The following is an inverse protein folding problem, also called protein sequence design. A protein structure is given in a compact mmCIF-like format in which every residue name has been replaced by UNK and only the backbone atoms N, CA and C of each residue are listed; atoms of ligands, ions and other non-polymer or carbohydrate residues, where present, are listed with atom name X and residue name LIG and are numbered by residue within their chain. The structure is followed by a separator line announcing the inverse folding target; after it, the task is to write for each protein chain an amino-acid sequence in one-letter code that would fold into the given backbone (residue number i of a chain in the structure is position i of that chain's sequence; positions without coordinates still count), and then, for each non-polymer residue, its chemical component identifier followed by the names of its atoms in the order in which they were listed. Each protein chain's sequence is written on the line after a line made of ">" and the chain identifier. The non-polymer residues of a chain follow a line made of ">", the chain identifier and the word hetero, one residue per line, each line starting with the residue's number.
data_IF_746630049694
#
_entry.id   IF_746630049694
#
_cell.length_a   1.000
_cell.length_b   1.000
_cell.length_c   1.000
_cell.angle_alpha   90.00
_cell.angle_beta   90.00
_cell.angle_gamma   90.00
#
_symmetry.space_group_name_H-M   'P 1'
#
loop_
_entity.id
_entity.type
_entity.pdbx_description
1 polymer ?
2 water ?
#
# COMPACT_ATOMS: atom_id res chain seq x y z
N UNK A 1 6.66 -3.85 18.34
CA UNK A 1 5.28 -4.40 18.49
C UNK A 1 5.15 -5.16 19.81
N UNK A 2 4.20 -4.73 20.64
CA UNK A 2 3.99 -5.36 21.94
C UNK A 2 3.17 -6.64 21.82
N UNK A 3 2.99 -7.32 22.95
CA UNK A 3 2.22 -8.55 22.97
C UNK A 3 0.74 -8.25 22.75
N UNK A 4 0.38 -6.97 22.82
CA UNK A 4 -1.01 -6.55 22.63
C UNK A 4 -1.35 -6.21 21.18
N UNK A 5 -0.33 -6.07 20.33
CA UNK A 5 -0.55 -5.71 18.93
C UNK A 5 -1.35 -6.77 18.17
N UNK A 6 -2.18 -6.30 17.23
CA UNK A 6 -3.01 -7.19 16.43
C UNK A 6 -3.22 -6.62 15.03
N UNK A 7 -3.44 -7.50 14.06
CA UNK A 7 -3.66 -7.08 12.68
C UNK A 7 -5.13 -6.88 12.36
N UNK A 8 -5.40 -5.90 11.50
CA UNK A 8 -6.75 -5.61 11.04
C UNK A 8 -6.66 -5.45 9.53
N UNK A 9 -7.78 -5.61 8.83
CA UNK A 9 -7.78 -5.42 7.39
C UNK A 9 -8.49 -4.09 7.12
N UNK A 10 -7.92 -3.28 6.24
CA UNK A 10 -8.51 -1.99 5.90
C UNK A 10 -9.81 -2.20 5.14
N UNK A 11 -10.87 -1.52 5.58
CA UNK A 11 -12.19 -1.62 4.96
C UNK A 11 -12.65 -0.27 4.43
N UNK A 12 -13.07 -0.23 3.17
CA UNK A 12 -13.54 1.02 2.60
C UNK A 12 -12.45 1.83 1.95
N UNK A 13 -12.81 2.99 1.40
CA UNK A 13 -11.85 3.85 0.72
C UNK A 13 -11.48 5.13 1.46
N UNK A 14 -11.88 5.26 2.72
CA UNK A 14 -11.59 6.49 3.46
C UNK A 14 -10.11 6.79 3.68
N UNK A 15 -9.25 5.78 3.59
CA UNK A 15 -7.82 6.03 3.79
C UNK A 15 -7.01 5.86 2.51
N UNK A 16 -7.71 5.87 1.38
CA UNK A 16 -7.08 5.75 0.07
C UNK A 16 -6.80 7.17 -0.40
N UNK A 17 -5.53 7.53 -0.49
CA UNK A 17 -5.14 8.87 -0.91
C UNK A 17 -5.28 9.07 -2.42
N UNK A 18 -5.41 10.33 -2.86
CA UNK A 18 -5.54 10.63 -4.29
C UNK A 18 -4.29 10.17 -5.04
N UNK A 19 -4.46 9.77 -6.30
CA UNK A 19 -3.33 9.30 -7.10
C UNK A 19 -2.23 10.34 -7.04
N UNK A 20 -1.05 9.89 -6.62
CA UNK A 20 0.08 10.78 -6.51
C UNK A 20 0.39 11.19 -5.08
N UNK A 21 -0.47 10.79 -4.13
CA UNK A 21 -0.30 11.14 -2.73
C UNK A 21 0.11 9.92 -1.91
N UNK A 22 0.84 10.18 -0.83
CA UNK A 22 1.27 9.09 0.04
C UNK A 22 1.40 9.64 1.47
N UNK A 23 1.21 8.77 2.49
CA UNK A 23 0.88 7.36 2.27
C UNK A 23 -0.55 7.17 1.79
N UNK A 24 -0.91 5.91 1.53
CA UNK A 24 -2.23 5.51 1.08
C UNK A 24 -2.50 4.08 1.54
N UNK A 25 -3.71 3.82 2.04
CA UNK A 25 -4.10 2.49 2.52
C UNK A 25 -5.41 2.01 1.90
N UNK A 26 -5.33 1.48 0.67
CA UNK A 26 -6.49 0.97 -0.06
C UNK A 26 -7.20 -0.17 0.67
N UNK A 27 -8.49 -0.32 0.38
CA UNK A 27 -9.29 -1.39 0.95
C UNK A 27 -8.54 -2.68 0.63
N UNK A 28 -8.43 -3.57 1.61
CA UNK A 28 -7.74 -4.82 1.39
C UNK A 28 -6.36 -4.94 2.02
N UNK A 29 -5.74 -3.82 2.36
CA UNK A 29 -4.42 -3.88 2.98
C UNK A 29 -4.58 -4.29 4.44
N UNK A 30 -3.48 -4.74 5.04
CA UNK A 30 -3.50 -5.12 6.45
C UNK A 30 -2.74 -4.04 7.20
N UNK A 31 -3.18 -3.74 8.42
CA UNK A 31 -2.52 -2.75 9.24
C UNK A 31 -2.29 -3.36 10.61
N UNK A 32 -1.13 -3.10 11.21
CA UNK A 32 -0.80 -3.64 12.53
C UNK A 32 -1.09 -2.56 13.57
N UNK A 33 -1.96 -2.90 14.52
CA UNK A 33 -2.37 -1.98 15.57
C UNK A 33 -1.74 -2.35 16.90
N UNK A 34 -1.10 -1.39 17.56
CA UNK A 34 -0.47 -1.66 18.85
C UNK A 34 -1.05 -0.74 19.93
N UNK A 35 -1.89 -1.30 20.81
CA UNK A 35 -2.52 -0.55 21.90
C UNK A 35 -1.52 0.04 22.89
N UNK A 36 -0.36 -0.59 23.00
CA UNK A 36 0.64 -0.14 23.95
C UNK A 36 1.56 0.98 23.48
N UNK A 37 1.31 1.49 22.27
CA UNK A 37 2.12 2.58 21.74
C UNK A 37 1.25 3.82 21.62
N UNK A 38 1.72 4.91 22.22
CA UNK A 38 0.99 6.17 22.21
C UNK A 38 0.81 6.72 20.80
N UNK A 39 -0.30 7.42 20.59
CA UNK A 39 -0.58 8.02 19.30
C UNK A 39 -0.40 9.52 19.42
N UNK A 40 0.56 10.05 18.67
CA UNK A 40 0.86 11.48 18.67
C UNK A 40 0.29 12.11 17.40
N UNK A 41 0.11 13.45 17.40
CA UNK A 41 -0.44 14.10 16.20
C UNK A 41 0.42 13.72 15.01
N UNK A 42 -0.23 13.38 13.90
CA UNK A 42 0.51 12.98 12.71
C UNK A 42 0.54 11.47 12.55
N UNK A 43 0.31 10.73 13.63
CA UNK A 43 0.32 9.27 13.57
C UNK A 43 -0.99 8.68 13.06
N UNK A 44 -0.92 7.45 12.58
CA UNK A 44 -2.11 6.75 12.12
C UNK A 44 -2.57 5.94 13.31
N UNK A 45 -3.87 5.73 13.43
CA UNK A 45 -4.38 5.02 14.58
C UNK A 45 -5.73 4.40 14.34
N UNK A 46 -6.19 3.65 15.33
CA UNK A 46 -7.52 3.07 15.30
C UNK A 46 -8.17 3.82 16.45
N UNK A 47 -9.33 4.39 16.20
CA UNK A 47 -10.04 5.12 17.24
C UNK A 47 -11.42 4.52 17.43
N UNK A 48 -11.96 4.70 18.63
CA UNK A 48 -13.28 4.18 18.97
C UNK A 48 -14.21 5.39 19.06
N UNK A 49 -15.26 5.39 18.24
CA UNK A 49 -16.21 6.50 18.23
C UNK A 49 -17.41 6.30 19.16
N UNK A 50 -18.36 7.23 19.08
CA UNK A 50 -19.55 7.18 19.92
C UNK A 50 -20.29 5.85 19.98
N UNK A 51 -20.61 5.29 18.82
CA UNK A 51 -21.31 4.01 18.80
C UNK A 51 -20.37 2.85 19.03
N UNK A 52 -19.18 3.16 19.54
CA UNK A 52 -18.15 2.17 19.82
C UNK A 52 -17.60 1.50 18.57
N UNK A 53 -17.83 2.11 17.42
CA UNK A 53 -17.32 1.54 16.17
C UNK A 53 -15.86 1.94 15.98
N UNK A 54 -15.07 1.03 15.42
CA UNK A 54 -13.66 1.30 15.16
C UNK A 54 -13.51 2.05 13.85
N UNK A 55 -12.53 2.94 13.79
CA UNK A 55 -12.25 3.69 12.57
C UNK A 55 -10.73 3.83 12.47
N UNK A 56 -10.22 3.75 11.24
CA UNK A 56 -8.79 3.85 10.95
C UNK A 56 -8.57 5.23 10.34
N UNK A 57 -7.87 6.11 11.05
CA UNK A 57 -7.64 7.46 10.55
C UNK A 57 -6.30 8.03 11.01
N UNK A 58 -5.99 9.23 10.55
CA UNK A 58 -4.77 9.90 10.97
C UNK A 58 -5.19 10.85 12.08
N UNK A 59 -4.52 10.80 13.22
CA UNK A 59 -4.87 11.70 14.31
C UNK A 59 -4.11 13.01 14.13
N UNK A 60 -4.84 14.11 14.08
CA UNK A 60 -4.20 15.40 13.91
C UNK A 60 -4.72 16.38 14.94
N UNK A 61 -4.06 17.53 15.03
CA UNK A 61 -4.46 18.58 15.95
C UNK A 61 -4.28 19.91 15.24
N UNK A 62 -5.25 20.79 15.42
CA UNK A 62 -5.19 22.12 14.82
C UNK A 62 -5.84 23.09 15.79
N UNK A 63 -5.16 24.20 16.05
CA UNK A 63 -5.67 25.22 16.96
C UNK A 63 -6.17 24.65 18.29
N UNK A 64 -5.45 23.66 18.81
CA UNK A 64 -5.82 23.06 20.09
C UNK A 64 -6.87 21.96 20.07
N UNK A 65 -7.45 21.68 18.91
CA UNK A 65 -8.47 20.64 18.83
C UNK A 65 -7.98 19.40 18.09
N UNK A 66 -8.38 18.23 18.58
CA UNK A 66 -7.98 16.97 17.97
C UNK A 66 -9.04 16.49 16.98
N UNK A 67 -8.58 15.97 15.85
CA UNK A 67 -9.49 15.45 14.83
C UNK A 67 -8.96 14.13 14.29
N UNK A 68 -9.87 13.34 13.73
CA UNK A 68 -9.51 12.08 13.10
C UNK A 68 -9.62 12.43 11.62
N UNK A 69 -8.48 12.43 10.93
CA UNK A 69 -8.46 12.80 9.52
C UNK A 69 -8.29 11.65 8.54
N UNK A 70 -9.18 11.57 7.54
CA UNK A 70 -9.11 10.51 6.53
C UNK A 70 -8.14 10.99 5.45
N UNK A 71 -7.48 10.06 4.77
CA UNK A 71 -6.54 10.44 3.71
C UNK A 71 -7.28 10.71 2.40
N UNK A 72 -8.53 10.25 2.33
CA UNK A 72 -9.36 10.44 1.15
C UNK A 72 -10.12 11.76 1.36
N UNK A 73 -9.78 12.79 0.56
CA UNK A 73 -10.38 14.13 0.61
C UNK A 73 -11.90 14.16 0.51
N UNK A 74 -12.50 13.10 -0.01
CA UNK A 74 -13.95 13.06 -0.13
C UNK A 74 -14.65 12.73 1.18
N UNK A 75 -13.90 12.22 2.15
CA UNK A 75 -14.45 11.86 3.46
C UNK A 75 -14.26 12.99 4.47
N UNK A 76 -15.19 13.13 5.42
CA UNK A 76 -15.12 14.18 6.44
C UNK A 76 -14.15 13.95 7.59
N UNK A 77 -13.67 15.05 8.17
CA UNK A 77 -12.79 14.98 9.32
C UNK A 77 -13.73 14.74 10.50
N UNK A 78 -13.24 14.07 11.53
CA UNK A 78 -14.07 13.78 12.69
C UNK A 78 -13.47 14.32 13.98
N UNK A 79 -14.20 15.22 14.68
CA UNK A 79 -13.71 15.79 15.93
C UNK A 79 -13.47 14.64 16.91
N UNK A 80 -12.32 14.64 17.58
CA UNK A 80 -11.99 13.58 18.53
C UNK A 80 -11.99 14.15 19.95
N UNK A 81 -13.16 14.15 20.57
CA UNK A 81 -13.30 14.69 21.92
C UNK A 81 -13.60 13.61 22.96
N UNK A 82 -14.42 13.97 23.94
CA UNK A 82 -14.82 13.08 25.04
C UNK A 82 -15.33 11.70 24.62
N UNK A 83 -16.27 11.67 23.69
CA UNK A 83 -16.86 10.42 23.23
C UNK A 83 -15.92 9.53 22.41
N UNK A 84 -14.80 10.09 21.97
CA UNK A 84 -13.83 9.35 21.16
C UNK A 84 -12.61 8.91 21.97
N UNK A 85 -12.10 7.72 21.67
CA UNK A 85 -10.93 7.21 22.37
C UNK A 85 -9.97 6.51 21.39
N UNK A 86 -8.68 6.61 21.66
CA UNK A 86 -7.68 5.99 20.81
C UNK A 86 -7.47 4.54 21.25
N UNK A 87 -7.61 3.61 20.31
CA UNK A 87 -7.43 2.19 20.59
C UNK A 87 -5.95 1.81 20.50
N UNK A 88 -5.30 2.20 19.41
CA UNK A 88 -3.90 1.88 19.25
C UNK A 88 -3.24 2.59 18.08
N UNK A 89 -1.92 2.57 18.08
CA UNK A 89 -1.18 3.21 17.00
C UNK A 89 -1.00 2.20 15.88
N UNK A 90 -1.12 2.66 14.63
CA UNK A 90 -0.91 1.77 13.50
C UNK A 90 0.59 1.86 13.27
N UNK A 91 1.26 0.71 13.33
CA UNK A 91 2.71 0.68 13.21
C UNK A 91 3.27 -0.04 11.99
N UNK A 92 2.41 -0.68 11.22
CA UNK A 92 2.85 -1.38 10.02
C UNK A 92 1.68 -1.58 9.09
N UNK A 93 1.97 -1.75 7.80
CA UNK A 93 0.91 -2.00 6.83
C UNK A 93 1.52 -2.72 5.64
N UNK A 94 0.83 -3.75 5.17
CA UNK A 94 1.32 -4.53 4.04
C UNK A 94 0.16 -5.20 3.33
N UNK A 95 0.41 -5.68 2.12
CA UNK A 95 -0.63 -6.38 1.37
C UNK A 95 -0.54 -7.83 1.84
N UNK A 96 -1.68 -8.54 1.91
CA UNK A 96 -1.57 -9.93 2.35
C UNK A 96 -0.76 -10.77 1.37
N UNK A 97 -0.14 -11.85 1.86
CA UNK A 97 0.67 -12.72 1.02
C UNK A 97 -0.08 -13.18 -0.23
N UNK A 98 -1.35 -13.51 -0.05
CA UNK A 98 -2.19 -14.00 -1.14
C UNK A 98 -2.26 -13.06 -2.34
N UNK A 99 -2.02 -11.78 -2.09
CA UNK A 99 -2.05 -10.77 -3.15
C UNK A 99 -1.14 -11.14 -4.31
N UNK A 100 -0.03 -11.79 -4.00
CA UNK A 100 0.93 -12.16 -5.02
C UNK A 100 0.87 -13.64 -5.37
N UNK A 101 0.04 -14.37 -4.64
CA UNK A 101 -0.11 -15.79 -4.88
C UNK A 101 0.87 -16.59 -4.05
N UNK B 1 10.62 -16.84 0.10
CA UNK B 1 11.58 -15.84 -0.46
C UNK B 1 13.01 -16.36 -0.40
N UNK B 2 13.69 -16.37 -1.55
CA UNK B 2 15.06 -16.85 -1.62
C UNK B 2 16.02 -15.80 -1.08
N UNK B 3 17.27 -16.19 -0.87
CA UNK B 3 18.28 -15.28 -0.35
C UNK B 3 18.65 -14.21 -1.37
N UNK B 4 18.24 -14.40 -2.62
CA UNK B 4 18.55 -13.44 -3.66
C UNK B 4 17.51 -12.32 -3.73
N UNK B 5 16.36 -12.54 -3.09
CA UNK B 5 15.28 -11.55 -3.07
C UNK B 5 15.74 -10.23 -2.45
N UNK B 6 15.24 -9.12 -2.98
CA UNK B 6 15.61 -7.81 -2.46
C UNK B 6 14.45 -6.83 -2.50
N UNK B 7 14.46 -5.87 -1.58
CA UNK B 7 13.41 -4.85 -1.52
C UNK B 7 13.71 -3.68 -2.45
N UNK B 8 12.66 -3.07 -2.98
CA UNK B 8 12.79 -1.96 -3.91
C UNK B 8 11.66 -0.98 -3.60
N UNK B 9 11.89 0.31 -3.81
CA UNK B 9 10.85 1.29 -3.55
C UNK B 9 10.09 1.61 -4.83
N UNK B 10 8.77 1.65 -4.73
CA UNK B 10 7.94 1.96 -5.88
C UNK B 10 8.05 3.46 -6.17
N UNK B 11 8.32 3.80 -7.42
CA UNK B 11 8.43 5.20 -7.82
C UNK B 11 7.40 5.49 -8.91
N UNK B 12 6.64 6.56 -8.74
CA UNK B 12 5.65 6.90 -9.74
C UNK B 12 4.26 6.37 -9.44
N UNK B 13 3.32 6.73 -10.30
CA UNK B 13 1.92 6.35 -10.14
C UNK B 13 1.46 5.27 -11.12
N UNK B 14 2.39 4.66 -11.86
CA UNK B 14 2.00 3.66 -12.86
C UNK B 14 1.32 2.40 -12.30
N UNK B 15 1.56 2.09 -11.03
CA UNK B 15 0.95 0.90 -10.44
C UNK B 15 -0.07 1.23 -9.35
N UNK B 16 -0.59 2.44 -9.42
CA UNK B 16 -1.60 2.93 -8.48
C UNK B 16 -2.93 2.66 -9.17
N UNK B 17 -3.70 1.74 -8.62
CA UNK B 17 -4.98 1.37 -9.19
C UNK B 17 -6.08 2.38 -8.88
N UNK B 18 -7.14 2.38 -9.69
CA UNK B 18 -8.24 3.31 -9.46
C UNK B 18 -8.87 3.01 -8.09
N UNK B 19 -9.27 4.06 -7.38
CA UNK B 19 -9.88 3.92 -6.06
C UNK B 19 -10.90 2.80 -6.08
N UNK B 20 -10.74 1.87 -5.14
CA UNK B 20 -11.66 0.75 -5.04
C UNK B 20 -11.15 -0.54 -5.66
N UNK B 21 -10.12 -0.45 -6.49
CA UNK B 21 -9.56 -1.62 -7.15
C UNK B 21 -8.53 -2.31 -6.25
N UNK B 22 -8.38 -3.62 -6.44
CA UNK B 22 -7.48 -4.43 -5.63
C UNK B 22 -6.57 -5.31 -6.50
N UNK B 23 -5.25 -5.22 -6.32
CA UNK B 23 -4.47 -4.39 -5.39
C UNK B 23 -4.02 -3.06 -6.01
N UNK B 24 -3.17 -2.34 -5.28
CA UNK B 24 -2.65 -1.05 -5.71
C UNK B 24 -1.31 -0.81 -5.02
N UNK B 25 -0.33 -0.30 -5.76
CA UNK B 25 0.99 -0.04 -5.20
C UNK B 25 1.40 1.39 -5.48
N UNK B 26 0.92 2.33 -4.66
CA UNK B 26 1.24 3.74 -4.82
C UNK B 26 2.70 4.09 -4.56
N UNK B 27 3.11 5.23 -5.11
CA UNK B 27 4.47 5.72 -4.94
C UNK B 27 4.83 5.70 -3.46
N UNK B 28 6.03 5.22 -3.13
CA UNK B 28 6.45 5.20 -1.74
C UNK B 28 6.42 3.82 -1.09
N UNK B 29 5.65 2.90 -1.66
CA UNK B 29 5.58 1.56 -1.11
C UNK B 29 6.84 0.79 -1.48
N UNK B 30 7.10 -0.26 -0.71
CA UNK B 30 8.25 -1.13 -0.93
C UNK B 30 7.71 -2.44 -1.49
N UNK B 31 8.47 -3.04 -2.40
CA UNK B 31 8.08 -4.32 -2.98
C UNK B 31 9.26 -5.27 -2.88
N UNK B 32 8.99 -6.54 -2.60
CA UNK B 32 10.06 -7.54 -2.48
C UNK B 32 10.14 -8.27 -3.82
N UNK B 33 11.30 -8.18 -4.46
CA UNK B 33 11.52 -8.81 -5.76
C UNK B 33 12.41 -10.04 -5.63
N UNK B 34 11.93 -11.19 -6.09
CA UNK B 34 12.71 -12.42 -6.01
C UNK B 34 13.13 -12.90 -7.41
N UNK B 35 14.40 -12.68 -7.76
CA UNK B 35 14.91 -13.09 -9.08
C UNK B 35 14.79 -14.60 -9.31
N UNK B 36 14.78 -15.37 -8.22
CA UNK B 36 14.70 -16.82 -8.31
C UNK B 36 13.30 -17.43 -8.35
N UNK B 37 12.28 -16.60 -8.54
CA UNK B 37 10.92 -17.11 -8.64
C UNK B 37 10.37 -16.74 -10.01
N UNK B 38 9.87 -17.75 -10.72
CA UNK B 38 9.33 -17.54 -12.06
C UNK B 38 8.14 -16.60 -12.05
N UNK B 39 8.00 -15.84 -13.13
CA UNK B 39 6.89 -14.89 -13.26
C UNK B 39 5.87 -15.43 -14.25
N UNK B 40 4.72 -15.85 -13.74
CA UNK B 40 3.65 -16.39 -14.57
C UNK B 40 2.67 -15.27 -14.94
N UNK B 41 1.88 -15.47 -16.00
CA UNK B 41 0.92 -14.44 -16.41
C UNK B 41 0.01 -14.08 -15.23
N UNK B 42 -0.18 -12.78 -15.01
CA UNK B 42 -1.01 -12.34 -13.90
C UNK B 42 -0.17 -11.97 -12.69
N UNK B 43 1.10 -12.36 -12.70
CA UNK B 43 1.98 -12.04 -11.59
C UNK B 43 2.57 -10.65 -11.77
N UNK B 44 2.99 -10.05 -10.66
CA UNK B 44 3.62 -8.75 -10.70
C UNK B 44 5.11 -9.01 -10.81
N UNK B 45 5.85 -8.09 -11.42
CA UNK B 45 7.27 -8.30 -11.58
C UNK B 45 8.03 -7.03 -11.86
N UNK B 46 9.35 -7.19 -11.95
CA UNK B 46 10.26 -6.12 -12.29
C UNK B 46 10.84 -6.61 -13.61
N UNK B 47 10.94 -5.71 -14.58
CA UNK B 47 11.49 -6.05 -15.88
C UNK B 47 12.59 -5.06 -16.22
N UNK B 48 13.59 -5.54 -16.96
CA UNK B 48 14.72 -4.72 -17.38
C UNK B 48 14.51 -4.39 -18.85
N UNK B 49 14.48 -3.10 -19.18
CA UNK B 49 14.27 -2.68 -20.56
C UNK B 49 15.58 -2.35 -21.27
N UNK B 50 15.48 -2.01 -22.55
CA UNK B 50 16.66 -1.69 -23.33
C UNK B 50 17.50 -0.52 -22.85
N UNK B 51 16.94 0.33 -22.00
CA UNK B 51 17.70 1.46 -21.51
C UNK B 51 18.28 1.23 -20.13
N UNK B 52 18.60 -0.03 -19.83
CA UNK B 52 19.15 -0.39 -18.53
C UNK B 52 18.29 0.13 -17.39
N UNK B 53 17.07 0.53 -17.71
CA UNK B 53 16.14 1.04 -16.72
C UNK B 53 15.15 -0.07 -16.38
N UNK B 54 14.47 0.07 -15.25
CA UNK B 54 13.53 -0.95 -14.83
C UNK B 54 12.11 -0.45 -14.77
N UNK B 55 11.18 -1.40 -14.74
CA UNK B 55 9.78 -1.06 -14.67
C UNK B 55 9.08 -2.12 -13.83
N UNK B 56 8.15 -1.67 -13.00
CA UNK B 56 7.38 -2.53 -12.12
C UNK B 56 6.00 -2.62 -12.75
N UNK B 57 5.62 -3.81 -13.22
CA UNK B 57 4.33 -3.98 -13.88
C UNK B 57 3.77 -5.38 -13.66
N UNK B 58 2.59 -5.62 -14.22
CA UNK B 58 1.98 -6.93 -14.15
C UNK B 58 2.27 -7.58 -15.50
N UNK B 59 2.71 -8.83 -15.46
CA UNK B 59 3.05 -9.59 -16.66
C UNK B 59 1.79 -10.27 -17.20
N UNK B 60 1.48 -10.03 -18.47
CA UNK B 60 0.32 -10.65 -19.10
C UNK B 60 0.65 -11.15 -20.50
N UNK B 61 -0.20 -12.02 -21.04
CA UNK B 61 0.01 -12.59 -22.37
C UNK B 61 -1.14 -12.22 -23.29
N UNK B 62 -0.82 -11.93 -24.55
CA UNK B 62 -1.83 -11.58 -25.53
C UNK B 62 -1.30 -11.82 -26.94
N UNK B 63 -2.13 -12.46 -27.76
CA UNK B 63 -1.77 -12.77 -29.14
C UNK B 63 -0.41 -13.44 -29.24
N UNK B 64 -0.11 -14.31 -28.28
CA UNK B 64 1.16 -15.02 -28.28
C UNK B 64 2.33 -14.10 -27.96
N UNK B 65 2.03 -12.98 -27.33
CA UNK B 65 3.06 -12.00 -26.98
C UNK B 65 2.98 -11.66 -25.50
N UNK B 66 4.12 -11.28 -24.92
CA UNK B 66 4.16 -10.91 -23.51
C UNK B 66 4.11 -9.39 -23.39
N UNK B 67 3.32 -8.91 -22.45
CA UNK B 67 3.19 -7.48 -22.21
C UNK B 67 3.32 -7.14 -20.74
N UNK B 68 3.76 -5.92 -20.47
CA UNK B 68 3.91 -5.42 -19.10
C UNK B 68 2.79 -4.40 -18.95
N UNK B 69 1.83 -4.75 -18.11
CA UNK B 69 0.64 -3.93 -17.90
C UNK B 69 0.62 -3.12 -16.61
N UNK B 70 0.40 -1.80 -16.71
CA UNK B 70 0.35 -0.98 -15.49
C UNK B 70 -1.04 -1.08 -14.86
N UNK B 71 -1.14 -0.89 -13.55
CA UNK B 71 -2.44 -0.96 -12.89
C UNK B 71 -3.17 0.37 -13.06
N UNK B 72 -2.44 1.41 -13.44
CA UNK B 72 -3.01 2.74 -13.67
C UNK B 72 -3.29 2.80 -15.18
N UNK B 73 -4.57 2.85 -15.57
CA UNK B 73 -5.03 2.92 -16.97
C UNK B 73 -4.47 4.07 -17.80
N UNK B 74 -3.93 5.09 -17.15
CA UNK B 74 -3.38 6.24 -17.87
C UNK B 74 -1.98 5.98 -18.41
N UNK B 75 -1.34 4.92 -17.93
CA UNK B 75 0.00 4.59 -18.39
C UNK B 75 -0.12 3.51 -19.46
N UNK B 76 0.75 3.55 -20.48
CA UNK B 76 0.69 2.56 -21.55
C UNK B 76 1.32 1.22 -21.25
N UNK B 77 0.74 0.20 -21.84
CA UNK B 77 1.25 -1.13 -21.70
C UNK B 77 2.41 -1.20 -22.68
N UNK B 78 3.40 -2.03 -22.37
CA UNK B 78 4.58 -2.19 -23.21
C UNK B 78 4.80 -3.65 -23.58
N UNK B 79 5.23 -3.92 -24.83
CA UNK B 79 5.46 -5.30 -25.23
C UNK B 79 6.75 -5.74 -24.55
N UNK B 80 6.74 -6.91 -23.93
CA UNK B 80 7.96 -7.38 -23.32
C UNK B 80 8.60 -8.24 -24.39
N UNK B 81 9.23 -7.58 -25.36
CA UNK B 81 9.85 -8.29 -26.46
C UNK B 81 11.33 -8.53 -26.25
N UNK B 82 12.07 -8.57 -27.35
CA UNK B 82 13.51 -8.79 -27.31
C UNK B 82 14.22 -7.47 -27.04
N UNK B 83 14.71 -7.35 -25.81
CA UNK B 83 15.42 -6.17 -25.31
C UNK B 83 14.79 -5.90 -23.95
N UNK B 84 13.89 -6.79 -23.57
CA UNK B 84 13.17 -6.70 -22.31
C UNK B 84 13.29 -8.04 -21.59
N UNK B 85 13.79 -8.01 -20.36
CA UNK B 85 13.96 -9.24 -19.59
C UNK B 85 13.32 -9.13 -18.21
N UNK B 86 12.82 -10.26 -17.71
CA UNK B 86 12.19 -10.30 -16.40
C UNK B 86 13.29 -10.38 -15.35
N UNK B 87 13.23 -9.48 -14.38
CA UNK B 87 14.22 -9.44 -13.31
C UNK B 87 13.82 -10.35 -12.15
N UNK B 88 12.53 -10.39 -11.85
CA UNK B 88 12.06 -11.22 -10.76
C UNK B 88 10.59 -10.98 -10.45
N UNK B 89 10.00 -11.90 -9.70
CA UNK B 89 8.60 -11.80 -9.33
C UNK B 89 8.44 -10.98 -8.05
N UNK B 90 7.40 -10.15 -7.99
CA UNK B 90 7.17 -9.37 -6.79
C UNK B 90 6.38 -10.30 -5.88
N UNK B 91 6.89 -10.54 -4.68
CA UNK B 91 6.27 -11.48 -3.76
C UNK B 91 5.75 -10.91 -2.44
N UNK B 92 5.94 -9.62 -2.23
CA UNK B 92 5.49 -8.97 -1.01
C UNK B 92 5.52 -7.46 -1.21
N UNK B 93 4.73 -6.74 -0.43
CA UNK B 93 4.72 -5.29 -0.54
C UNK B 93 4.24 -4.70 0.77
N UNK B 94 4.92 -3.65 1.22
CA UNK B 94 4.55 -3.01 2.48
C UNK B 94 5.04 -1.57 2.53
N UNK B 95 4.48 -0.79 3.46
CA UNK B 95 4.90 0.59 3.62
C UNK B 95 6.14 0.57 4.50
N UNK B 96 7.12 1.44 4.20
CA UNK B 96 8.31 1.42 5.06
C UNK B 96 7.91 1.84 6.47
N UNK B 97 8.63 1.35 7.48
CA UNK B 97 8.30 1.68 8.86
C UNK B 97 8.29 3.17 9.16
N UNK B 98 9.13 3.94 8.46
CA UNK B 98 9.19 5.38 8.67
C UNK B 98 7.84 6.04 8.39
N UNK B 99 7.00 5.34 7.64
CA UNK B 99 5.67 5.83 7.29
C UNK B 99 4.82 6.10 8.54
N UNK B 100 5.09 5.34 9.59
CA UNK B 100 4.31 5.44 10.82
C UNK B 100 4.94 6.21 11.97
N UNK B 101 6.00 6.95 11.68
CA UNK B 101 6.67 7.72 12.72
C UNK B 101 7.44 6.85 13.69
#
# INVERSE_FOLDING_TARGET
>A
ASASAFWLEVEGNSMTAPTGSKPSFPDGMLILVDPEQAVEPGDFCIARLGGDEFTFKKLIRDSGQVFLQPLNPQYPMIPCNESCSVVGKVIASQWPEETFG
>B
ASASAFWLEVEGNSMTAPTGSKPSFPDGMLILVDPEQAVEPGDFCIARLGGDEFTFKKLIRDSGQVFLQPLNPQYPMIPCNESCSVVGKVIASQWPEETFG
#
